data_IF_226436047869
#
_entry.id   IF_226436047869
#
_cell.length_a   1.000
_cell.length_b   1.000
_cell.length_c   1.000
_cell.angle_alpha   90.00
_cell.angle_beta   90.00
_cell.angle_gamma   90.00
#
_symmetry.space_group_name_H-M   'P 1'
#
loop_
_entity.id
_entity.type
_entity.pdbx_description
1 polymer ?
#
# COMPACT_ATOMS: atom_id res chain seq x y z
N UNK A 1 -10.67 -11.41 21.26
CA UNK A 1 -10.41 -11.89 19.51
C UNK A 1 -9.21 -13.13 19.45
N UNK A 2 -9.76 -13.74 18.31
CA UNK A 2 -8.92 -15.03 18.37
C UNK A 2 -8.24 -14.70 16.54
N UNK A 3 -7.08 -15.60 16.90
CA UNK A 3 -6.25 -15.77 15.45
C UNK A 3 -6.91 -16.42 14.32
N UNK A 4 -6.67 -15.74 13.42
CA UNK A 4 -7.14 -16.85 12.43
C UNK A 4 -6.19 -16.82 11.00
N UNK A 5 -5.77 -18.31 11.48
CA UNK A 5 -4.80 -18.79 10.53
C UNK A 5 -4.50 -18.66 9.23
N UNK A 6 -5.48 -18.32 8.24
CA UNK A 6 -5.68 -18.24 7.18
C UNK A 6 -5.35 -16.68 6.93
N UNK A 7 -6.06 -15.90 7.74
CA UNK A 7 -5.74 -14.34 7.57
C UNK A 7 -4.20 -13.63 7.74
N UNK A 8 -3.56 -14.77 8.88
CA UNK A 8 -2.37 -14.75 8.83
C UNK A 8 -1.49 -15.01 7.82
N UNK A 9 -1.43 -16.12 7.07
CA UNK A 9 -0.68 -16.79 6.36
C UNK A 9 -0.51 -15.84 4.85
N UNK A 10 -2.36 -15.36 4.37
CA UNK A 10 -2.34 -14.22 3.87
C UNK A 10 -1.64 -13.13 3.76
N UNK A 11 -1.76 -12.64 4.69
CA UNK A 11 -1.49 -11.06 5.31
C UNK A 11 0.18 -11.12 5.35
N UNK A 12 0.97 -12.25 5.67
CA UNK A 12 2.48 -12.93 5.83
C UNK A 12 2.59 -12.15 4.18
N UNK A 13 2.27 -13.14 3.26
CA UNK A 13 2.84 -13.22 1.64
C UNK A 13 2.45 -11.96 1.14
N UNK A 14 1.31 -11.25 1.12
CA UNK A 14 1.00 -10.04 0.61
C UNK A 14 1.94 -9.38 1.57
N UNK A 15 2.34 -8.80 2.63
CA UNK A 15 3.67 -8.06 2.97
C UNK A 15 4.61 -8.04 2.62
N UNK A 16 4.85 -9.62 2.55
CA UNK A 16 6.34 -9.83 1.36
C UNK A 16 6.21 -9.71 0.44
N UNK A 17 5.51 -9.58 -0.39
CA UNK A 17 5.35 -9.23 -1.57
C UNK A 17 5.58 -7.23 -2.02
N UNK A 18 4.59 -6.52 -0.42
CA UNK A 18 4.72 -5.39 -0.35
C UNK A 18 6.19 -4.40 -0.46
N UNK A 19 6.93 -5.65 0.90
CA UNK A 19 7.67 -4.67 1.14
C UNK A 19 9.43 -4.99 -0.04
N UNK A 20 8.91 -6.36 -0.54
CA UNK A 20 9.92 -6.68 -1.61
C UNK A 20 9.74 -5.96 -2.64
N UNK A 21 9.00 -5.64 -3.35
CA UNK A 21 8.21 -5.14 -4.71
C UNK A 21 7.59 -3.47 -4.64
N UNK A 22 7.12 -2.91 -3.45
CA UNK A 22 6.97 -1.59 -3.29
C UNK A 22 4.83 -1.94 -3.88
N UNK A 23 4.86 -3.22 -3.90
CA UNK A 23 3.11 -3.76 -4.05
C UNK A 23 2.73 -4.78 -3.76
N UNK A 24 1.30 -4.70 -2.97
CA UNK A 24 1.05 -5.91 -2.48
C UNK A 24 -0.11 -6.26 -1.30
N UNK A 25 0.42 -5.82 -0.02
CA UNK A 25 -0.53 -5.67 1.13
C UNK A 25 -1.94 -5.53 1.18
N UNK A 26 -2.20 -3.96 0.82
CA UNK A 26 -3.01 -3.24 0.46
C UNK A 26 -3.69 -3.20 -0.91
N UNK A 27 -3.02 -3.35 -2.16
CA UNK A 27 -3.49 -3.83 -3.48
C UNK A 27 -3.80 -5.41 -3.56
N UNK A 28 -3.30 -6.30 -2.75
CA UNK A 28 -3.77 -8.22 -2.70
C UNK A 28 -4.84 -8.34 -1.62
N UNK A 29 -4.55 -8.02 -0.83
CA UNK A 29 -5.11 -8.07 0.72
C UNK A 29 -6.58 -7.44 0.87
N UNK A 30 -7.06 -6.30 0.60
CA UNK A 30 -7.69 -5.97 0.34
C UNK A 30 -8.68 -6.55 -0.59
N UNK A 31 -8.83 -6.68 -1.98
CA UNK A 31 -9.83 -6.95 -2.89
C UNK A 31 -10.06 -8.63 -2.16
N UNK A 32 -9.15 -9.10 -1.69
CA UNK A 32 -8.84 -10.63 -1.30
C UNK A 32 -10.47 -10.65 -0.30
N UNK A 33 -9.72 -9.85 1.05
CA UNK A 33 -10.80 -10.13 2.24
C UNK A 33 -12.32 -9.15 2.00
N UNK A 34 -12.25 -8.30 0.99
CA UNK A 34 -13.43 -7.78 0.38
C UNK A 34 -14.34 -8.95 -0.34
N UNK A 35 -13.49 -10.11 -0.71
CA UNK A 35 -14.39 -11.20 -1.65
C UNK A 35 -14.73 -11.96 -0.82
N UNK A 36 -14.15 -12.04 0.64
CA UNK A 36 -14.09 -13.05 1.56
C UNK A 36 -15.37 -12.69 2.68
N UNK A 37 -16.44 -11.89 1.94
CA UNK A 37 -17.31 -11.11 2.79
C UNK A 37 -17.13 -10.47 3.58
N UNK A 38 -15.72 -9.61 3.86
CA UNK A 38 -15.51 -8.74 4.77
C UNK A 38 -15.99 -7.16 4.15
N UNK A 39 -16.51 -6.42 5.39
CA UNK A 39 -16.99 -4.84 4.96
C UNK A 39 -15.63 -3.89 4.96
N UNK A 40 -15.22 -3.19 4.15
CA UNK A 40 -14.42 -1.95 4.02
C UNK A 40 -14.31 -1.04 5.47
N UNK A 41 -15.49 -1.20 6.42
CA UNK A 41 -14.66 -0.38 7.34
C UNK A 41 -13.87 -1.37 8.65
N UNK A 42 -14.17 -2.80 8.67
CA UNK A 42 -13.56 -3.69 8.85
C UNK A 42 -11.98 -4.35 8.31
N UNK A 43 -11.54 -3.55 7.16
CA UNK A 43 -10.55 -4.18 6.39
C UNK A 43 -9.66 -2.78 6.35
N UNK A 44 -10.56 -1.84 5.99
CA UNK A 44 -9.04 -0.81 5.50
C UNK A 44 -8.63 -0.29 7.10
N UNK A 45 -9.23 0.52 8.01
CA UNK A 45 -8.72 0.56 8.94
C UNK A 45 -7.83 0.24 9.49
N UNK A 46 -7.97 -1.55 9.52
CA UNK A 46 -7.17 -2.61 10.21
C UNK A 46 -5.94 -2.57 9.10
N UNK A 47 -6.05 -2.78 8.12
CA UNK A 47 -5.07 -2.28 7.23
C UNK A 47 -3.93 -1.52 7.22
N UNK A 48 -4.18 -0.23 7.51
CA UNK A 48 -3.76 1.03 7.50
C UNK A 48 -2.54 1.04 9.57
N UNK A 49 -3.75 0.65 10.25
CA UNK A 49 -2.69 0.27 11.47
C UNK A 49 -1.38 -0.85 11.20
N UNK A 50 -2.21 -1.51 10.60
CA UNK A 50 -0.78 -2.70 10.33
C UNK A 50 0.36 -2.38 9.69
N UNK A 51 -0.20 -1.68 8.49
CA UNK A 51 0.99 -1.02 7.97
C UNK A 51 1.55 -0.21 7.77
N UNK A 52 1.14 0.78 8.72
CA UNK A 52 1.88 1.80 9.67
C UNK A 52 3.18 1.52 10.66
N UNK A 53 2.70 -0.24 11.08
CA UNK A 53 3.92 -0.68 11.94
C UNK A 53 5.12 -1.48 10.91
N UNK A 54 4.17 -2.22 9.66
CA UNK A 54 5.09 -2.67 8.86
C UNK A 54 5.70 -2.07 8.33
N UNK A 55 5.69 -1.02 7.56
CA UNK A 55 6.01 -0.05 6.67
C UNK A 55 7.16 0.74 7.29
N UNK A 56 7.39 1.24 8.73
CA UNK A 56 7.90 1.82 9.15
C UNK A 56 9.41 0.56 9.71
N UNK A 57 8.56 -0.57 9.84
CA UNK A 57 9.72 -1.65 10.42
C UNK A 57 10.40 -2.04 9.13
N UNK A 58 9.64 -1.98 8.04
CA UNK A 58 10.65 -2.28 6.53
C UNK A 58 11.37 -1.99 6.28
N UNK A 59 11.27 0.01 6.47
CA UNK A 59 11.59 0.89 6.32
C UNK A 59 13.39 0.91 7.38
N UNK A 60 13.05 0.92 8.48
CA UNK A 60 14.39 0.34 9.00
C UNK A 60 15.32 -0.45 8.15
N UNK A 61 14.41 -1.39 8.30
CA UNK A 61 15.10 -3.10 7.96
C UNK A 61 15.89 -2.83 6.57
N UNK A 62 15.15 -2.23 5.67
CA UNK A 62 15.74 -2.00 4.20
C UNK A 62 17.43 -0.83 4.20
N UNK A 63 17.29 0.31 5.19
CA UNK A 63 18.37 1.06 5.64
C UNK A 63 19.43 0.38 6.37
N UNK A 64 19.55 -0.90 7.04
CA UNK A 64 20.46 -1.58 7.77
C UNK A 64 20.36 -2.83 6.71
N UNK A 65 20.03 -2.87 5.91
CA UNK A 65 20.25 -3.87 4.64
C UNK A 65 21.22 -2.96 3.48
N UNK A 66 21.01 -1.57 3.43
CA UNK A 66 21.76 -0.88 2.46
C UNK A 66 20.95 -0.46 1.12
N UNK A 67 20.21 -1.45 0.89
CA UNK A 67 18.85 -1.05 0.03
C UNK A 67 18.72 0.57 -0.57
N UNK A 68 18.73 1.26 0.71
CA UNK A 68 18.44 2.68 0.97
C UNK A 68 19.07 3.67 1.59
N UNK A 69 19.24 4.87 1.24
CA UNK A 69 20.03 5.56 2.35
C UNK A 69 18.98 6.79 2.79
N UNK A 70 18.23 6.32 3.94
CA UNK A 70 17.52 7.16 5.21
C UNK A 70 17.91 7.82 6.24
N UNK A 71 19.92 8.31 6.11
CA UNK A 71 19.99 9.33 6.73
C UNK A 71 19.67 10.60 7.03
N UNK A 72 19.96 11.27 8.28
CA UNK A 72 19.04 12.54 8.68
C UNK A 72 21.11 12.99 9.26
N UNK A 73 21.82 12.65 9.20
CA UNK A 73 23.15 13.10 8.76
C UNK A 73 23.16 14.95 7.97
N UNK A 74 24.88 15.39 8.53
CA UNK A 74 24.33 16.93 8.37
C UNK A 74 23.98 17.56 7.68
N UNK A 75 23.71 16.65 6.37
CA UNK A 75 22.70 17.07 4.93
C UNK A 75 21.80 15.51 5.16
N UNK A 76 20.41 15.78 4.41
CA UNK A 76 19.40 14.86 4.72
C UNK A 76 19.36 14.14 3.57
N UNK A 77 19.41 12.48 3.42
CA UNK A 77 19.82 11.91 2.19
C UNK A 77 18.66 12.24 1.10
N UNK A 78 19.09 12.12 -0.54
CA UNK A 78 17.94 12.26 -1.55
C UNK A 78 16.76 11.54 -1.21
N UNK A 79 16.79 10.17 -0.66
CA UNK A 79 15.88 9.47 -0.49
C UNK A 79 14.96 9.25 0.56
N UNK A 80 15.11 10.23 1.84
CA UNK A 80 14.80 10.57 2.48
C UNK A 80 14.09 11.56 2.13
N UNK A 81 14.50 12.67 1.40
CA UNK A 81 13.56 13.65 0.94
C UNK A 81 12.35 13.23 0.09
N UNK A 82 12.55 12.39 -0.55
CA UNK A 82 11.64 12.00 -1.82
C UNK A 82 10.77 11.46 -0.87
N UNK A 83 10.90 10.73 0.34
CA UNK A 83 10.03 9.83 1.22
C UNK A 83 9.34 10.99 1.61
N UNK A 84 9.60 11.91 2.61
CA UNK A 84 8.84 13.11 3.23
C UNK A 84 8.03 13.91 2.44
N UNK A 85 8.42 14.42 1.04
CA UNK A 85 7.64 14.65 -0.02
C UNK A 85 6.76 13.78 -0.43
N UNK A 86 6.68 12.79 -0.94
CA UNK A 86 5.82 11.77 -0.86
C UNK A 86 4.65 11.46 -0.28
N UNK A 87 5.34 11.62 1.65
CA UNK A 87 4.45 11.24 2.73
C UNK A 87 3.63 12.44 2.59
N UNK A 88 3.60 13.97 2.47
CA UNK A 88 3.49 14.98 2.74
C UNK A 88 2.29 15.09 1.58
N UNK A 89 2.14 14.24 0.83
CA UNK A 89 1.21 14.93 -0.16
C UNK A 89 0.57 13.65 -0.34
N UNK A 90 0.73 11.88 0.11
CA UNK A 90 -0.11 11.46 0.26
C UNK A 90 -0.78 11.43 1.57
N UNK A 91 -0.42 12.21 2.76
CA UNK A 91 -0.89 12.38 4.15
C UNK A 91 -2.10 13.28 3.95
N UNK A 92 -1.72 14.57 3.32
CA UNK A 92 -2.80 15.87 2.87
C UNK A 92 -4.43 14.27 1.72
N UNK A 93 -3.83 13.87 0.85
CA UNK A 93 -4.81 13.48 -0.09
C UNK A 93 -5.53 12.39 0.64
N UNK A 94 -4.93 11.06 1.66
CA UNK A 94 -5.66 10.18 2.34
C UNK A 94 -6.34 10.78 3.49
N UNK A 95 -6.24 11.72 4.25
CA UNK A 95 -7.31 12.34 5.19
C UNK A 95 -8.22 13.04 4.60
N UNK A 96 -8.23 13.86 3.54
CA UNK A 96 -9.66 13.80 2.55
C UNK A 96 -10.48 13.06 2.06
N UNK A 97 -9.45 11.80 1.90
CA UNK A 97 -10.35 10.97 0.94
C UNK A 97 -11.25 9.85 1.86
N UNK A 98 -10.41 9.65 3.26
CA UNK A 98 -11.49 8.62 4.62
C UNK A 98 -12.84 9.64 4.68
N UNK A 99 -12.70 10.99 5.31
CA UNK A 99 -13.42 11.70 5.25
C UNK A 99 -14.35 11.78 4.19
N UNK A 100 -14.05 12.13 3.02
CA UNK A 100 -14.86 11.89 1.83
C UNK A 100 -15.76 11.04 1.51
N UNK A 101 -15.04 9.77 1.63
CA UNK A 101 -15.93 8.05 1.80
C UNK A 101 -16.87 7.88 2.39
N UNK A 102 -16.20 7.76 3.49
CA UNK A 102 -17.04 7.20 5.08
C UNK A 102 -17.75 7.98 5.70
N UNK A 103 -17.79 9.36 5.49
CA UNK A 103 -18.18 10.11 6.45
C UNK A 103 -19.46 11.59 5.94
N UNK A 104 -19.01 11.83 4.76
CA UNK A 104 -19.43 13.16 4.22
C UNK A 104 -20.31 12.54 3.22
N UNK A 105 -19.98 11.79 2.13
CA UNK A 105 -20.63 11.03 0.93
C UNK A 105 -21.29 9.41 1.64
N UNK A 106 -20.44 8.98 2.77
CA UNK A 106 -21.37 7.45 2.81
C UNK A 106 -21.14 6.92 1.35
N UNK A 107 -20.35 6.27 1.04
CA UNK A 107 -20.60 5.86 -0.64
C UNK A 107 -20.76 4.16 0.21
N UNK A 108 -21.74 3.67 -0.97
CA UNK A 108 -21.86 2.40 -0.24
C UNK A 108 -21.20 1.33 -0.87
N UNK A 109 -20.84 0.31 -0.09
CA UNK A 109 -19.49 -1.00 0.56
C UNK A 109 -19.56 -1.32 -1.11
N UNK A 110 -20.60 -1.48 -2.06
CA UNK A 110 -20.47 -2.08 -3.69
C UNK A 110 -19.75 -1.26 -4.45
N UNK A 111 -19.66 0.29 -4.06
CA UNK A 111 -19.19 0.96 -5.49
C UNK A 111 -17.98 1.45 -4.49
N UNK A 112 -17.23 1.03 -3.47
CA UNK A 112 -15.91 0.84 -2.85
C UNK A 112 -15.32 -0.44 -3.42
N UNK A 113 -16.01 -1.44 -3.16
CA UNK A 113 -15.42 -2.70 -3.88
C UNK A 113 -15.37 -2.97 -5.25
N UNK A 114 -16.68 -2.10 -6.27
CA UNK A 114 -16.07 -1.85 -7.77
C UNK A 114 -14.89 -0.81 -7.65
N UNK A 115 -15.06 0.24 -6.92
CA UNK A 115 -13.82 1.08 -7.06
C UNK A 115 -11.94 0.10 -6.99
N UNK A 116 -11.71 -0.48 -5.63
CA UNK A 116 -10.95 -1.32 -5.47
C UNK A 116 -11.01 -2.13 -6.76
N UNK A 117 -11.68 -2.83 -6.84
CA UNK A 117 -11.29 -4.05 -7.77
C UNK A 117 -11.23 -3.30 -9.64
N UNK A 118 -11.41 -1.84 -10.31
CA UNK A 118 -11.10 -1.26 -11.13
C UNK A 118 -9.50 -0.77 -10.91
N UNK A 119 -9.30 -0.37 -9.59
CA UNK A 119 -8.12 -0.16 -9.76
C UNK A 119 -7.13 -1.15 -9.64
N UNK A 120 -7.42 -1.95 -9.04
CA UNK A 120 -6.10 -3.33 -8.94
C UNK A 120 -6.07 -3.47 -10.10
N UNK A 121 -6.66 -4.02 -10.80
CA UNK A 121 -7.18 -4.24 -12.68
C UNK A 121 -6.38 -2.38 -13.67
N UNK A 122 -6.74 -1.71 -13.21
CA UNK A 122 -5.83 -0.66 -14.00
C UNK A 122 -4.38 -1.14 -13.58
N UNK A 123 -4.20 -0.98 -12.37
CA UNK A 123 -2.52 -0.76 -11.82
C UNK A 123 -2.00 -2.31 -12.25
N UNK A 124 -2.89 -3.38 -12.07
CA UNK A 124 -1.92 -4.54 -13.04
C UNK A 124 -1.77 -4.87 -14.23
N UNK A 125 -2.48 -3.98 -15.27
CA UNK A 125 -2.31 -3.60 -16.40
C UNK A 125 -1.39 -2.54 -17.07
N UNK A 126 -1.06 -1.62 -15.99
CA UNK A 126 -0.22 -0.54 -16.02
C UNK A 126 0.85 -1.00 -16.31
N UNK A 127 1.52 -2.06 -14.61
CA UNK A 127 2.62 -2.62 -14.32
C UNK A 127 3.24 -3.61 -15.38
N UNK A 128 2.39 -4.56 -15.99
CA UNK A 128 2.64 -5.23 -17.74
C UNK A 128 2.64 -4.22 -18.08
N UNK A 129 2.31 -3.33 -18.76
CA UNK A 129 2.64 -2.43 -20.15
C UNK A 129 3.69 -1.64 -20.26
N UNK A 130 4.48 -1.43 -18.79
CA UNK A 130 5.33 -0.69 -18.24
C UNK A 130 6.44 -1.55 -17.74
N UNK A 131 6.51 -2.54 -17.53
CA UNK A 131 7.64 -3.43 -17.21
C UNK A 131 9.18 -3.03 -18.04
N UNK A 132 9.30 -2.80 -19.21
CA UNK A 132 10.86 -2.28 -20.07
C UNK A 132 10.48 -0.80 -20.01
N UNK A 133 10.40 0.01 -19.32
CA UNK A 133 10.36 1.04 -19.63
C UNK A 133 10.68 2.07 -18.03
N UNK A 134 12.12 2.41 -18.08
CA UNK A 134 13.20 3.02 -17.09
C UNK A 134 13.10 4.62 -17.35
N UNK A 135 12.73 5.52 -17.29
CA UNK A 135 13.05 6.92 -17.40
C UNK A 135 14.52 7.31 -16.68
N UNK A 136 15.21 7.93 -17.24
CA UNK A 136 16.83 8.40 -16.16
C UNK A 136 16.80 10.43 -16.13
N UNK A 137 15.12 10.51 -16.22
CA UNK A 137 15.12 12.00 -15.61
C UNK A 137 14.24 11.80 -14.61
N UNK A 138 14.80 12.73 -13.70
CA UNK A 138 14.29 13.30 -12.41
C UNK A 138 12.96 14.08 -12.43
N UNK A 139 11.84 13.99 -12.07
CA UNK A 139 10.86 14.43 -12.34
C UNK A 139 9.74 14.86 -11.25
N UNK A 140 10.16 15.69 -10.26
CA UNK A 140 9.31 15.95 -8.77
C UNK A 140 8.05 16.60 -8.72
N UNK A 141 7.30 16.77 -9.97
CA UNK A 141 6.06 17.10 -10.38
C UNK A 141 5.20 16.12 -10.30
N UNK A 142 6.17 14.97 -10.98
CA UNK A 142 5.04 13.84 -11.60
C UNK A 142 4.63 12.95 -10.35
N UNK A 143 5.70 12.87 -9.34
CA UNK A 143 6.04 12.36 -8.00
C UNK A 143 4.99 12.86 -6.96
N UNK A 144 4.44 14.37 -7.32
CA UNK A 144 3.53 14.97 -6.51
C UNK A 144 2.01 14.52 -6.64
N UNK A 145 1.69 14.41 -7.75
CA UNK A 145 0.27 13.78 -8.54
C UNK A 145 0.14 12.52 -8.12
N UNK A 146 1.37 11.36 -8.53
CA UNK A 146 0.88 10.13 -7.98
C UNK A 146 1.37 9.90 -6.56
N UNK A 147 1.59 10.95 -5.48
CA UNK A 147 1.47 10.48 -4.03
C UNK A 147 -0.15 11.14 -3.90
N UNK A 148 -0.26 12.18 -4.35
CA UNK A 148 -1.54 12.40 -3.96
C UNK A 148 -2.74 11.40 -4.75
N UNK A 149 -2.08 10.61 -5.63
CA UNK A 149 -3.52 9.59 -6.06
C UNK A 149 -3.50 8.83 -5.27
N UNK A 150 -2.02 8.28 -5.18
CA UNK A 150 -1.89 7.04 -4.18
C UNK A 150 -2.44 7.04 -2.88
N UNK A 151 -2.22 8.67 -2.23
CA UNK A 151 -3.05 8.73 -0.97
C UNK A 151 -4.92 8.52 -0.74
N UNK A 152 -4.91 9.76 -1.73
CA UNK A 152 -6.34 9.25 -1.93
C UNK A 152 -7.08 8.17 -2.44
N UNK A 153 -6.34 6.94 -3.36
CA UNK A 153 -6.64 5.70 -3.59
C UNK A 153 -6.50 5.15 -2.21
N UNK A 154 -5.64 4.72 -1.23
CA UNK A 154 -5.50 3.99 0.13
C UNK A 154 -6.81 4.80 0.80
N UNK A 155 -6.86 6.10 1.02
CA UNK A 155 -8.15 6.39 1.90
C UNK A 155 -9.49 5.71 1.36
N UNK A 156 -9.35 5.14 0.06
CA UNK A 156 -10.61 4.52 -0.08
C UNK A 156 -11.08 3.14 0.26
N UNK A 157 -10.30 2.26 -0.09
CA UNK A 157 -9.51 1.06 -0.23
C UNK A 157 -8.64 0.18 0.40
N UNK A 158 -7.91 1.10 1.29
CA UNK A 158 -7.21 0.80 1.74
C UNK A 158 -5.37 0.03 0.82
N UNK A 159 -5.87 0.51 -0.63
CA UNK A 159 -5.32 -0.13 -1.31
C UNK A 159 -4.29 0.67 -2.05
N UNK A 160 -3.46 0.18 -3.33
CA UNK A 160 -2.86 0.99 -4.99
C UNK A 160 -1.94 2.19 -4.59
N UNK A 161 -1.57 2.39 -2.79
CA UNK A 161 -0.24 3.16 -2.80
C UNK A 161 0.57 3.05 -3.55
N UNK A 162 0.90 1.64 -3.13
CA UNK A 162 2.14 1.09 -3.53
C UNK A 162 2.32 0.76 -5.04
N UNK A 163 1.89 0.24 -6.01
CA UNK A 163 1.81 0.64 -7.81
C UNK A 163 1.64 1.70 -7.44
N UNK A 164 1.12 2.84 -7.20
CA UNK A 164 0.95 4.17 -7.82
C UNK A 164 2.20 4.85 -7.68
N UNK A 165 2.86 5.15 -6.13
CA UNK A 165 3.98 5.67 -5.72
C UNK A 165 4.81 5.11 -6.88
N UNK A 166 4.98 3.70 -6.53
CA UNK A 166 5.85 2.77 -7.46
C UNK A 166 6.73 3.21 -8.77
N UNK A 167 5.04 3.60 -9.43
CA UNK A 167 4.86 3.74 -11.27
C UNK A 167 5.39 5.06 -11.48
N UNK A 168 5.05 6.33 -10.12
CA UNK A 168 5.61 7.43 -10.38
C UNK A 168 7.01 7.78 -9.48
N UNK A 169 7.90 6.88 -9.05
CA UNK A 169 9.22 7.02 -8.95
C UNK A 169 9.86 6.25 -10.53
N UNK A 170 9.49 5.35 -10.47
CA UNK A 170 10.71 4.80 -11.81
C UNK A 170 9.77 5.16 -12.79
N UNK A 171 9.06 6.20 -12.98
CA UNK A 171 8.92 7.26 -14.35
C UNK A 171 9.74 8.24 -13.98
N UNK A 172 10.59 8.89 -12.68
CA UNK A 172 11.15 9.64 -12.33
C UNK A 172 12.37 9.42 -12.14
N UNK A 173 13.20 8.41 -12.83
CA UNK A 173 13.87 7.93 -13.11
C UNK A 173 14.69 7.69 -11.37
N UNK A 174 14.23 6.61 -10.49
CA UNK A 174 14.28 6.28 -9.12
C UNK A 174 14.80 5.14 -8.80
N UNK A 175 15.41 4.74 -8.79
CA UNK A 175 16.52 2.83 -8.69
C UNK A 175 15.11 2.38 -8.30
N UNK A 176 15.05 0.89 -8.44
CA UNK A 176 13.88 -0.05 -8.39
C UNK A 176 14.15 -0.35 -6.55
N UNK A 177 15.34 -0.48 -6.34
CA UNK A 177 15.48 -1.01 -4.95
C UNK A 177 15.23 -0.01 -3.77
N UNK A 178 15.68 1.25 -4.04
CA UNK A 178 15.24 2.43 -3.15
C UNK A 178 14.30 3.20 -3.18
N UNK A 179 13.29 3.10 -4.75
CA UNK A 179 12.09 2.94 -4.96
C UNK A 179 11.21 2.17 -4.14
N UNK A 180 11.17 1.12 -4.02
CA UNK A 180 10.46 -0.25 -3.24
C UNK A 180 10.63 0.26 -1.47
N UNK A 181 12.19 0.64 -1.15
CA UNK A 181 12.25 1.22 0.50
C UNK A 181 11.67 2.57 0.80
N UNK A 182 11.76 3.55 -0.17
CA UNK A 182 11.27 5.08 -0.08
C UNK A 182 8.78 5.03 -0.07
N UNK A 183 9.01 3.29 -0.81
CA UNK A 183 7.30 3.40 -0.51
C UNK A 183 6.86 3.06 0.31
N UNK A 184 7.61 1.93 1.11
CA UNK A 184 7.26 1.47 2.53
C UNK A 184 7.51 1.99 3.78
N UNK A 185 8.40 2.72 3.88
CA UNK A 185 8.56 3.74 4.75
C UNK A 185 7.14 5.13 4.33
N UNK A 186 7.07 5.66 3.41
CA UNK A 186 5.93 6.63 3.09
C UNK A 186 5.12 6.23 2.99
N UNK A 187 4.47 4.49 2.69
CA UNK A 187 3.07 3.99 3.05
C UNK A 187 2.92 4.17 4.65
N UNK A 188 3.82 3.11 5.42
CA UNK A 188 3.83 3.62 6.48
C UNK A 188 3.22 4.98 7.07
N UNK A 189 4.12 6.13 6.53
CA UNK A 189 3.76 7.49 7.74
C UNK A 189 2.26 7.60 7.16
N UNK A 190 2.12 7.52 5.88
CA UNK A 190 0.76 7.92 5.42
C UNK A 190 -0.49 7.24 5.96
N UNK A 191 -0.06 5.52 6.69
CA UNK A 191 -1.05 4.98 7.09
C UNK A 191 -1.36 5.56 8.23
N UNK A 192 -0.55 5.86 9.04
CA UNK A 192 -0.85 6.75 10.29
C UNK A 192 -1.49 7.83 10.18
N UNK A 193 -1.47 8.35 9.51
CA UNK A 193 -2.82 9.71 9.06
C UNK A 193 -3.92 9.05 8.69
N UNK A 194 -4.14 7.84 7.43
CA UNK A 194 -5.14 7.17 7.55
C UNK A 194 -5.95 6.99 8.64
N UNK A 195 -5.11 6.14 9.50
CA UNK A 195 -5.81 5.37 10.49
C UNK A 195 -6.48 6.65 11.51
N UNK A 196 -5.07 7.51 11.74
CA UNK A 196 -6.03 8.56 12.47
C UNK A 196 -7.23 9.13 12.59
N UNK A 197 -7.49 9.63 10.75
CA UNK A 197 -8.87 9.86 10.18
C UNK A 197 -9.80 8.93 10.27
N UNK A 198 -9.76 7.58 10.45
CA UNK A 198 -10.61 6.69 10.67
C UNK A 198 -11.02 6.79 12.70
N UNK A 199 -9.70 7.03 13.08
CA UNK A 199 -10.42 7.28 14.90
C UNK A 199 -11.19 8.65 14.98
N UNK A 200 -11.16 9.67 13.89
CA UNK A 200 -11.59 11.08 14.00
C UNK A 200 -12.88 10.70 13.74
N UNK A 201 -13.39 10.04 12.38
CA UNK A 201 -14.51 9.69 12.20
C UNK A 201 -15.55 8.66 13.08
N UNK A 202 -14.70 7.89 13.96
CA UNK A 202 -15.15 7.11 14.68
C UNK A 202 -15.60 7.87 16.07
N UNK A 203 -15.44 8.84 16.33
CA UNK A 203 -16.09 10.10 17.31
C UNK A 203 -17.43 10.82 16.73
N UNK A 204 -17.95 10.26 15.38
CA UNK A 204 -18.77 10.93 15.01
C UNK A 204 -19.92 9.43 14.83
N UNK A 205 -19.48 8.61 15.02
CA UNK A 205 -20.35 7.17 15.01
C UNK A 205 -20.09 6.17 13.87
N UNK A 206 -19.02 6.51 13.57
CA UNK A 206 -18.92 5.77 12.53
C UNK A 206 -17.98 4.04 13.48
N UNK A 207 -18.29 3.17 13.25
CA UNK A 207 -18.15 1.73 14.05
C UNK A 207 -16.92 1.36 12.91
N UNK A 208 -15.63 0.66 13.50
CA UNK A 208 -14.69 0.45 13.28
C UNK A 208 -14.20 -1.13 13.78
N UNK A 209 -14.40 -2.19 13.07
CA UNK A 209 -14.30 -3.43 14.07
C UNK A 209 -12.83 -3.80 14.00
N UNK A 210 -12.35 -4.41 15.20
CA UNK A 210 -11.04 -4.63 15.07
C UNK A 210 -10.92 -6.42 15.10
N UNK A 211 -11.71 -6.78 14.32
CA UNK A 211 -11.54 -8.29 14.40
C UNK A 211 -10.26 -8.97 14.13
N UNK A 212 -10.15 -8.16 12.52
CA UNK A 212 -8.98 -8.88 11.55
C UNK A 212 -7.78 -8.52 12.56
N UNK A 213 -7.77 -7.38 12.81
CA UNK A 213 -6.34 -6.75 13.67
C UNK A 213 -5.09 -7.43 14.30
N UNK A 214 -5.41 -8.66 15.02
CA UNK A 214 -4.39 -9.39 15.47
C UNK A 214 -3.87 -10.30 14.31
N UNK A 215 -4.63 -10.70 13.58
CA UNK A 215 -4.47 -11.95 12.40
C UNK A 215 -3.51 -11.06 11.20
N UNK A 216 -4.14 -10.23 10.63
CA UNK A 216 -3.45 -9.38 9.66
C UNK A 216 -2.11 -8.58 10.31
N UNK A 217 -1.80 -8.25 11.60
CA UNK A 217 -0.36 -7.60 12.08
C UNK A 217 0.39 -8.87 12.09
N UNK A 218 0.15 -9.84 13.00
CA UNK A 218 1.07 -10.87 12.74
C UNK A 218 1.96 -11.35 11.60
N UNK A 219 0.52 -11.71 10.52
CA UNK A 219 1.53 -12.34 9.05
C UNK A 219 2.53 -10.80 8.78
N UNK A 220 1.85 -9.41 8.52
CA UNK A 220 2.44 -8.53 8.10
C UNK A 220 4.00 -7.81 8.72
N UNK A 221 3.94 -8.36 10.12
CA UNK A 221 5.09 -7.83 11.13
C UNK A 221 5.98 -8.64 10.40
N UNK A 222 5.93 -10.35 10.64
CA UNK A 222 6.87 -10.73 10.72
C UNK A 222 7.19 -10.70 8.77
N UNK A 223 6.12 -10.69 8.36
CA UNK A 223 7.24 -10.74 6.90
C UNK A 223 8.02 -9.07 6.29
N UNK A 224 7.46 -7.92 7.53
CA UNK A 224 8.28 -6.53 6.79
C UNK A 224 9.56 -7.01 7.63
N UNK A 225 10.29 -7.94 8.69
CA UNK A 225 11.12 -8.38 8.76
C UNK A 225 12.01 -8.29 7.76
N UNK A 226 11.28 -9.86 7.24
CA UNK A 226 12.23 -10.71 6.44
C UNK A 226 11.81 -10.41 4.64
N UNK A 227 11.45 -9.40 4.24
CA UNK A 227 11.17 -8.61 2.92
C UNK A 227 12.43 -7.92 2.80
N UNK A 228 12.59 -7.39 3.82
CA UNK A 228 13.85 -6.01 3.05
C UNK A 228 15.36 -6.97 2.58
N UNK A 229 15.48 -8.38 3.19
CA UNK A 229 16.57 -9.05 3.46
C UNK A 229 16.30 -10.14 1.91
N UNK A 230 15.01 -10.12 1.81
CA UNK A 230 14.77 -10.39 -0.02
C UNK A 230 14.80 -10.06 -0.67
N UNK A 231 14.95 -8.78 -0.86
CA UNK A 231 15.68 -7.77 -1.90
C UNK A 231 16.62 -7.57 -2.04
N UNK A 232 17.57 -7.89 -1.10
CA UNK A 232 18.79 -7.88 -1.22
C UNK A 232 18.99 -9.20 -2.36
N UNK A 233 18.68 -10.25 -1.85
CA UNK A 233 18.81 -11.44 -2.49
C UNK A 233 18.06 -11.81 -3.43
N UNK A 234 17.03 -11.75 -3.71
CA UNK A 234 16.15 -12.12 -4.93
C UNK A 234 16.21 -11.26 -6.05
N UNK A 235 16.14 -12.07 -7.13
CA UNK A 235 16.13 -10.96 -8.61
C UNK A 235 14.93 -10.36 -8.08
N UNK A 236 14.44 -9.16 -8.59
CA UNK A 236 13.09 -8.05 -8.76
C UNK A 236 12.32 -8.71 -9.75
N UNK A 237 13.11 -9.04 -10.76
CA UNK A 237 12.33 -9.89 -11.77
C UNK A 237 10.87 -10.74 -11.56
N UNK A 238 11.16 -11.87 -10.32
CA UNK A 238 10.10 -12.87 -10.15
C UNK A 238 8.72 -11.73 -9.74
N UNK A 239 9.42 -11.14 -8.74
CA UNK A 239 7.78 -10.45 -8.57
C UNK A 239 7.22 -9.29 -9.27
N UNK A 240 7.85 -8.52 -9.77
CA UNK A 240 7.36 -7.88 -11.10
C UNK A 240 6.96 -8.81 -12.18
N UNK A 241 6.59 -9.65 -12.20
CA UNK A 241 5.92 -10.56 -12.56
C UNK A 241 4.71 -11.09 -12.27
N UNK A 242 5.07 -11.65 -11.13
CA UNK A 242 3.48 -12.27 -10.44
C UNK A 242 2.97 -11.70 -9.76
N UNK A 243 2.99 -10.10 -9.49
CA UNK A 243 2.13 -9.64 -8.82
C UNK A 243 1.52 -8.53 -9.89
N UNK A 244 1.75 -7.97 -10.53
CA UNK A 244 0.73 -7.54 -11.93
C UNK A 244 -0.45 -8.55 -11.96
N UNK A 245 -0.10 -10.04 -12.69
CA UNK A 245 -0.57 -11.51 -13.06
C UNK A 245 -1.80 -11.59 -11.82
N UNK A 246 -1.37 -11.26 -10.46
CA UNK A 246 -2.18 -11.84 -9.86
C UNK A 246 -3.07 -10.33 -9.42
N UNK A 247 -2.49 -9.21 -9.82
CA UNK A 247 -3.47 -7.79 -9.62
C UNK A 247 -4.69 -8.19 -10.31
N UNK A 248 -4.34 -8.61 -11.86
CA UNK A 248 -5.58 -8.75 -12.93
C UNK A 248 -6.58 -9.82 -12.66
N UNK A 249 -6.06 -10.88 -12.18
CA UNK A 249 -6.83 -11.86 -11.85
C UNK A 249 -7.92 -11.51 -10.71
N UNK A 250 -7.23 -11.14 -9.46
CA UNK A 250 -8.42 -10.45 -8.34
C UNK A 250 -9.08 -9.59 -8.57
N UNK A 251 -8.70 -8.61 -9.59
CA UNK A 251 -9.49 -7.39 -10.28
C UNK A 251 -10.71 -7.94 -10.93
N UNK A 252 -10.60 -8.95 -12.03
CA UNK A 252 -11.65 -9.55 -12.49
C UNK A 252 -12.13 -10.50 -12.05
N UNK A 253 -12.20 -11.13 -10.81
CA UNK A 253 -12.49 -11.99 -10.10
C UNK A 253 -13.75 -11.35 -8.92
N UNK A 254 -13.23 -9.87 -8.70
CA UNK A 254 -13.73 -8.85 -7.50
C UNK A 254 -14.76 -8.34 -8.49
N UNK A 255 -14.48 -7.78 -10.02
CA UNK A 255 -15.71 -7.69 -10.84
C UNK A 255 -16.84 -8.28 -10.76
N UNK A 256 -16.32 -9.54 -11.21
CA UNK A 256 -17.38 -10.32 -11.35
C UNK A 256 -18.30 -10.93 -10.27
N UNK A 257 -17.85 -10.83 -9.01
CA UNK A 257 -18.74 -11.15 -7.84
C UNK A 257 -19.56 -10.06 -7.07
N UNK A 258 -19.20 -9.01 -7.80
CA UNK A 258 -19.92 -7.84 -7.48
C UNK A 258 -21.31 -7.77 -8.15
N UNK A 259 -21.55 -8.39 -9.68
CA UNK A 259 -22.05 -7.66 -10.42
C UNK A 259 -22.80 -9.31 -11.34
N UNK A 260 -22.25 -10.01 -11.08
CA UNK A 260 -22.93 -11.87 -10.80
C UNK A 260 -23.04 -12.18 -9.99
#
# INVERSE_FOLDING_TARGET
MELIVYIIVLAFFFELMDSSAGMGFGTGLTPLLLLMGYEPLQVVPILLISEAVTGFTAGIFHHEFENVDFSFSKKMSTEMRITLMITAFGCFAIFFSVILTYFALKIPTDMVKTYVAILVLAMGLIAILRFKKTSSVYRPKLLFGFAALAGFNKGIGGGGYGPVVMLGQLLSGIYEKSATAIVSLAEGMVSILGFASFLLISTYGVSIDYVLLPSIFTGGFIAAIISPYMVRVVPNNFWKICIPIYALCIGVFTLSNVYL
#
